data_IF_822173449827
#
_entry.id   IF_822173449827
#
_cell.length_a   1.000
_cell.length_b   1.000
_cell.length_c   1.000
_cell.angle_alpha   90.00
_cell.angle_beta   90.00
_cell.angle_gamma   90.00
#
_symmetry.space_group_name_H-M   'P 1'
#
loop_
_entity.id
_entity.type
_entity.pdbx_description
1 polymer ?
#
# COMPACT_ATOMS: atom_id res chain seq x y z
N UNK A 1 -4.68 8.14 2.20
CA UNK A 1 -5.99 8.55 0.73
C UNK A 1 -5.02 8.60 -0.28
N UNK A 2 -5.20 7.38 -1.26
CA UNK A 2 -5.10 7.35 -2.45
C UNK A 2 -6.70 7.58 -3.25
N UNK A 3 -6.45 7.88 -4.22
CA UNK A 3 -8.05 7.73 -5.73
C UNK A 3 -7.94 6.31 -6.20
N UNK A 4 -9.42 6.05 -6.37
CA UNK A 4 -9.30 4.54 -6.95
C UNK A 4 -10.76 5.21 -8.04
N UNK A 5 -10.31 5.36 -8.90
CA UNK A 5 -10.68 5.72 -10.55
C UNK A 5 -10.58 4.34 -11.19
N UNK A 6 -11.73 4.05 -11.68
CA UNK A 6 -12.28 3.24 -13.37
C UNK A 6 -13.20 3.45 -13.83
N UNK A 7 -12.54 4.00 -14.93
CA UNK A 7 -12.93 4.78 -15.94
C UNK A 7 -14.08 3.63 -16.91
N UNK A 8 -15.42 4.47 -16.92
CA UNK A 8 -16.38 4.01 -17.80
C UNK A 8 -16.78 4.68 -18.48
N UNK A 9 -17.32 5.04 -19.56
CA UNK A 9 -17.34 6.10 -20.88
C UNK A 9 -17.90 7.54 -19.55
N UNK A 10 -18.89 7.80 -19.11
CA UNK A 10 -19.10 9.05 -18.42
C UNK A 10 -17.97 9.74 -17.48
N UNK A 11 -17.26 11.00 -17.53
CA UNK A 11 -16.75 11.69 -17.34
C UNK A 11 -16.38 12.53 -15.84
N UNK A 12 -16.72 11.16 -14.76
CA UNK A 12 -16.91 11.94 -13.47
C UNK A 12 -15.58 11.70 -12.37
N UNK A 13 -14.69 12.89 -12.05
CA UNK A 13 -13.40 12.57 -11.03
C UNK A 13 -13.43 13.07 -9.80
N UNK A 14 -13.32 12.80 -8.69
CA UNK A 14 -13.16 13.05 -7.30
C UNK A 14 -11.33 12.47 -6.77
N UNK A 15 -11.53 13.28 -5.36
CA UNK A 15 -9.94 14.06 -5.01
C UNK A 15 -9.27 13.95 -3.50
N UNK A 16 -8.16 13.67 -3.48
CA UNK A 16 -7.31 13.95 -2.61
C UNK A 16 -6.65 13.06 -1.25
N UNK A 17 -5.54 12.98 -1.12
CA UNK A 17 -4.44 13.22 0.15
C UNK A 17 -3.60 11.69 0.96
N UNK A 18 -2.58 11.55 1.27
CA UNK A 18 -1.45 11.15 1.85
C UNK A 18 -1.39 9.86 3.34
N UNK A 19 -0.80 9.45 4.32
CA UNK A 19 0.64 10.30 4.77
C UNK A 19 1.44 8.91 4.79
N UNK A 20 2.58 8.67 6.21
CA UNK A 20 3.64 8.15 6.22
C UNK A 20 3.31 7.63 7.67
N UNK A 21 3.75 6.43 8.29
CA UNK A 21 4.24 5.56 9.40
C UNK A 21 5.65 5.60 9.95
N UNK A 22 5.91 6.13 11.27
CA UNK A 22 7.33 5.89 11.63
C UNK A 22 7.56 5.60 13.47
N UNK A 23 8.26 4.57 13.46
CA UNK A 23 8.29 4.00 14.45
C UNK A 23 9.90 3.97 15.10
N UNK A 24 9.67 4.16 16.50
CA UNK A 24 11.09 4.55 17.01
C UNK A 24 10.78 3.15 18.34
N UNK A 25 11.84 1.91 17.83
CA UNK A 25 12.23 1.24 18.93
C UNK A 25 13.89 1.30 18.50
N UNK A 26 14.52 1.52 19.59
CA UNK A 26 16.13 1.46 19.61
C UNK A 26 16.35 0.21 19.70
N UNK A 27 17.22 -0.70 19.37
CA UNK A 27 18.75 -1.04 18.49
C UNK A 27 19.19 -1.90 17.49
N UNK A 28 19.57 -1.14 16.59
CA UNK A 28 20.44 -0.95 14.83
C UNK A 28 19.75 -0.81 13.95
N UNK A 29 19.90 -0.38 12.67
CA UNK A 29 19.34 -0.04 11.86
C UNK A 29 18.25 0.76 11.64
N UNK A 30 19.02 2.06 11.74
CA UNK A 30 17.78 3.40 11.50
C UNK A 30 17.81 3.93 10.18
N UNK A 31 16.24 3.39 9.71
CA UNK A 31 15.41 3.79 8.79
C UNK A 31 14.48 5.47 9.04
N UNK A 32 15.26 6.30 8.91
CA UNK A 32 14.28 7.49 8.83
C UNK A 32 14.31 7.61 7.52
N UNK A 33 12.60 7.41 7.10
CA UNK A 33 12.29 8.07 5.96
C UNK A 33 11.52 9.14 6.16
N UNK A 34 11.28 10.34 6.06
CA UNK A 34 10.43 11.49 6.28
C UNK A 34 10.20 11.32 4.39
N UNK A 35 8.67 11.56 4.17
CA UNK A 35 7.70 12.43 3.09
C UNK A 35 7.91 11.41 1.98
N UNK A 36 7.80 10.59 2.00
CA UNK A 36 7.25 9.33 1.08
C UNK A 36 6.55 7.93 1.44
N UNK A 37 5.33 8.29 1.45
CA UNK A 37 4.10 6.97 2.27
C UNK A 37 2.83 6.58 1.49
N UNK A 38 2.20 5.66 1.84
CA UNK A 38 0.89 5.22 1.53
C UNK A 38 0.00 5.04 2.82
N UNK A 39 -0.74 5.58 3.20
CA UNK A 39 -1.53 5.40 4.17
C UNK A 39 -3.12 4.85 3.78
N UNK A 40 -3.66 3.66 4.56
CA UNK A 40 -4.70 3.15 4.62
C UNK A 40 -6.42 3.64 5.23
N UNK A 41 -5.59 4.77 6.08
CA UNK A 41 -6.97 5.07 6.96
C UNK A 41 -7.82 5.94 6.28
N UNK A 42 -7.44 6.45 5.31
CA UNK A 42 -8.77 6.99 4.13
C UNK A 42 -8.37 6.71 2.67
N UNK A 43 -9.57 6.40 2.21
CA UNK A 43 -9.99 6.33 0.77
C UNK A 43 -10.86 6.22 0.35
N UNK A 44 -10.60 7.00 -0.86
CA UNK A 44 -11.75 7.53 -1.84
C UNK A 44 -11.90 6.47 -3.13
N UNK A 45 -13.02 6.39 -3.65
CA UNK A 45 -13.46 6.01 -4.72
C UNK A 45 -14.78 5.48 -4.64
N UNK A 46 -15.20 4.76 -6.10
CA UNK A 46 -16.06 4.24 -6.65
C UNK A 46 -16.73 3.21 -5.98
N UNK A 47 -18.01 3.08 -5.31
CA UNK A 47 -18.37 1.63 -4.63
C UNK A 47 -18.25 0.34 -4.80
N UNK A 48 -18.23 -0.03 -5.84
CA UNK A 48 -18.00 -1.05 -6.47
C UNK A 48 -16.32 -1.37 -6.67
N UNK A 49 -15.64 -0.89 -6.12
CA UNK A 49 -14.12 -1.39 -5.51
C UNK A 49 -14.41 -2.50 -4.41
N UNK A 50 -15.28 -2.60 -3.71
CA UNK A 50 -15.24 -3.19 -2.31
C UNK A 50 -15.50 -4.87 -3.12
N UNK A 51 -16.62 -4.66 -3.90
CA UNK A 51 -16.99 -6.06 -4.89
C UNK A 51 -15.82 -6.51 -5.95
N UNK A 52 -15.11 -5.77 -6.91
CA UNK A 52 -13.65 -5.95 -7.29
C UNK A 52 -12.90 -6.08 -7.20
N UNK A 53 -12.32 -5.59 -5.64
CA UNK A 53 -10.90 -5.91 -4.77
C UNK A 53 -11.33 -5.90 -3.14
N UNK A 54 -11.68 -6.99 -3.27
CA UNK A 54 -12.49 -7.28 -1.58
C UNK A 54 -11.01 -7.13 -0.36
N UNK A 55 -11.17 -6.77 0.54
CA UNK A 55 -9.80 -6.92 1.48
C UNK A 55 -9.71 -8.13 2.15
N UNK A 56 -8.41 -8.51 1.80
CA UNK A 56 -8.20 -10.08 2.15
C UNK A 56 -8.55 -10.22 3.83
N UNK A 57 -9.62 -11.30 4.50
CA UNK A 57 -9.59 -11.40 5.25
C UNK A 57 -9.14 -11.86 5.80
N UNK A 58 -8.11 -13.03 5.58
CA UNK A 58 -6.97 -13.41 6.00
C UNK A 58 -5.70 -13.04 6.28
N UNK A 59 -5.12 -11.79 6.78
CA UNK A 59 -4.79 -10.85 7.54
C UNK A 59 -5.25 -10.41 8.98
N UNK A 60 -5.39 -11.38 9.68
CA UNK A 60 -5.29 -11.42 11.10
C UNK A 60 -4.14 -10.18 11.92
N UNK A 61 -4.47 -9.30 12.67
CA UNK A 61 -3.55 -8.71 13.35
C UNK A 61 -2.22 -7.45 12.81
N UNK A 62 -2.39 -7.95 11.29
CA UNK A 62 -1.42 -7.04 10.51
C UNK A 62 -1.63 -5.90 10.78
N UNK A 63 -0.87 -4.75 10.84
CA UNK A 63 -1.14 -3.07 10.73
C UNK A 63 0.13 -2.54 9.77
N UNK A 64 1.03 -3.03 9.66
CA UNK A 64 1.86 -2.36 8.45
C UNK A 64 1.67 -3.16 7.53
N UNK A 65 1.53 -3.09 5.74
CA UNK A 65 1.66 -3.45 4.93
C UNK A 65 0.07 -4.04 4.77
N UNK A 66 -0.28 -3.96 4.60
CA UNK A 66 -1.53 -3.90 4.19
C UNK A 66 -2.49 -2.55 3.00
N UNK A 67 -1.90 -1.59 2.96
CA UNK A 67 -1.65 -0.58 2.10
C UNK A 67 -0.94 -0.51 1.31
N UNK A 68 -0.06 -1.20 1.13
CA UNK A 68 1.38 -1.24 0.03
C UNK A 68 0.36 -2.61 -0.78
N UNK A 69 -0.08 -3.64 -0.49
CA UNK A 69 -0.79 -4.98 -0.58
C UNK A 69 -1.72 -4.48 -1.10
N UNK A 70 -2.95 -3.52 -0.88
CA UNK A 70 -4.46 -3.38 -1.84
C UNK A 70 -3.69 -1.96 -2.65
N UNK A 71 -3.32 -1.30 -2.15
CA UNK A 71 -2.50 -0.49 -3.30
C UNK A 71 -2.56 -1.00 -4.64
N UNK A 72 -1.46 -2.06 -4.66
CA UNK A 72 -0.56 -2.68 -5.70
C UNK A 72 -1.99 -3.67 -5.87
N UNK A 73 -2.83 -4.23 -5.52
CA UNK A 73 -4.01 -4.93 -5.83
C UNK A 73 -5.30 -4.45 -6.58
N UNK A 74 -5.05 -2.99 -6.10
CA UNK A 74 -6.23 -1.89 -7.03
C UNK A 74 -5.61 -1.64 -7.95
N UNK A 75 -4.32 -1.02 -8.30
CA UNK A 75 -3.63 -0.74 -9.76
C UNK A 75 -3.14 -2.06 -10.44
N UNK A 76 -3.11 -3.09 -10.29
CA UNK A 76 -3.17 -4.59 -10.55
C UNK A 76 -4.90 -4.74 -11.31
N UNK A 77 -5.48 -4.34 -10.97
CA UNK A 77 -7.22 -4.67 -11.46
C UNK A 77 -7.10 -3.46 -12.51
N UNK A 78 -6.56 -2.54 -12.68
CA UNK A 78 -6.78 -1.45 -13.45
C UNK A 78 -7.74 -0.05 -12.83
N UNK A 79 -7.65 -0.16 -12.06
CA UNK A 79 -7.95 1.45 -11.04
C UNK A 79 -6.71 2.27 -10.98
N UNK A 80 -6.52 3.94 -11.43
CA UNK A 80 -5.83 4.37 -11.45
C UNK A 80 -5.95 5.32 -10.39
N UNK A 81 -4.86 4.98 -9.79
CA UNK A 81 -3.96 5.70 -7.84
C UNK A 81 -3.69 7.23 -8.40
N UNK A 82 -4.47 7.84 -7.22
CA UNK A 82 -4.18 9.71 -7.70
C UNK A 82 -3.86 10.21 -6.39
N UNK A 83 -2.29 10.70 -6.23
CA UNK A 83 -2.37 11.71 -5.30
C UNK A 83 -3.12 13.28 -5.57
N UNK A 84 -2.95 14.07 -4.54
CA UNK A 84 -2.84 15.42 -4.77
C UNK A 84 -1.70 16.33 -4.27
N UNK A 85 -1.69 17.81 -5.06
CA UNK A 85 -1.04 18.29 -4.32
C UNK A 85 -0.77 18.78 -3.11
N UNK A 86 -2.25 18.56 -2.23
CA UNK A 86 -1.93 19.02 -0.75
C UNK A 86 -2.92 18.50 0.97
N UNK A 87 -2.08 18.92 1.28
CA UNK A 87 -3.08 18.02 2.35
C UNK A 87 -4.25 19.08 2.70
N UNK A 88 -5.78 18.04 2.94
CA UNK A 88 -6.78 18.15 3.63
C UNK A 88 -7.15 16.92 4.54
N UNK A 89 -7.05 16.32 5.06
CA UNK A 89 -7.31 15.38 5.84
C UNK A 89 -6.03 15.43 6.72
N UNK A 90 -5.81 15.63 8.44
CA UNK A 90 -5.63 15.23 9.11
C UNK A 90 -5.63 14.26 10.61
N UNK A 91 -4.53 13.43 11.13
CA UNK A 91 -5.00 12.78 12.08
C UNK A 91 -3.95 12.45 13.10
N UNK A 92 -4.38 12.75 14.54
CA UNK A 92 -3.88 13.03 15.94
C UNK A 92 -2.84 12.00 15.91
N UNK A 93 -1.72 12.21 15.79
CA UNK A 93 -0.70 11.14 16.41
C UNK A 93 -0.29 11.13 17.66
N UNK A 94 -0.17 12.77 18.22
CA UNK A 94 0.48 12.92 19.52
C UNK A 94 -0.22 11.79 20.50
N UNK A 95 1.14 11.85 21.61
CA UNK A 95 0.83 10.74 22.65
C UNK A 95 0.73 11.05 23.78
N UNK A 96 -0.22 12.40 23.46
CA UNK A 96 -0.21 13.65 24.77
C UNK A 96 -1.86 13.04 25.30
N UNK A 97 -2.29 12.67 24.11
CA UNK A 97 -3.75 12.15 24.42
C UNK A 97 -4.12 9.97 24.88
N UNK A 98 -3.71 9.81 26.40
CA UNK A 98 -4.01 8.45 26.67
C UNK A 98 -5.08 7.61 26.10
N UNK A 99 -4.55 7.70 24.60
CA UNK A 99 -5.85 6.45 24.07
C UNK A 99 -5.66 5.34 23.99
N UNK A 100 -6.56 3.98 24.11
CA UNK A 100 -6.19 2.83 23.79
C UNK A 100 -5.73 2.48 22.19
N UNK A 101 -4.76 1.87 22.26
CA UNK A 101 -3.52 1.89 20.55
C UNK A 101 -3.70 0.03 20.30
N UNK A 102 -3.44 -0.19 19.35
CA UNK A 102 -3.39 -1.70 18.77
C UNK A 102 -2.45 -2.26 19.26
N UNK A 103 -1.40 -1.66 19.70
CA UNK A 103 -0.26 -2.61 20.16
C UNK A 103 -0.05 -2.40 21.64
N UNK A 104 -1.44 -1.60 23.03
CA UNK A 104 -1.64 -1.59 24.15
C UNK A 104 -2.22 -2.80 24.27
N UNK A 105 -2.42 -4.12 22.67
CA UNK A 105 -3.74 -4.91 23.29
C UNK A 105 -2.57 -5.73 24.12
N UNK A 106 -3.67 -6.71 24.75
CA UNK A 106 -1.94 -8.39 25.32
C UNK A 106 -2.17 -9.33 23.41
N UNK A 107 -1.02 -8.89 23.46
CA UNK A 107 -0.18 -9.92 22.12
C UNK A 107 0.32 -11.48 22.64
N UNK A 108 -0.37 -12.15 22.92
CA UNK A 108 -0.34 -13.29 23.04
C UNK A 108 0.24 -14.00 22.06
N UNK A 109 1.40 -15.43 22.41
CA UNK A 109 2.02 -16.28 20.68
C UNK A 109 0.94 -16.32 19.58
N UNK A 110 -0.43 -17.07 19.73
CA UNK A 110 -1.42 -17.08 18.50
C UNK A 110 -1.09 -15.32 18.09
N UNK A 111 -1.48 -14.20 18.55
CA UNK A 111 -1.47 -13.06 17.80
C UNK A 111 0.21 -12.97 17.11
N UNK A 112 0.85 -12.92 18.02
CA UNK A 112 2.36 -13.09 16.90
C UNK A 112 2.67 -13.97 16.04
N UNK A 113 1.82 -15.42 16.23
CA UNK A 113 1.85 -16.24 15.25
C UNK A 113 1.12 -15.86 13.95
N UNK A 114 0.13 -15.44 14.45
CA UNK A 114 -1.29 -14.60 13.13
C UNK A 114 -0.57 -13.76 12.22
N UNK A 115 -0.08 -12.65 12.94
CA UNK A 115 0.84 -11.29 12.19
C UNK A 115 1.90 -12.64 11.46
N UNK A 116 2.50 -13.06 11.75
CA UNK A 116 3.75 -13.68 10.81
C UNK A 116 3.21 -14.54 9.67
N UNK A 117 2.61 -15.16 9.65
CA UNK A 117 1.01 -15.94 8.69
C UNK A 117 1.10 -14.90 7.81
N UNK A 118 -0.10 -13.63 8.04
CA UNK A 118 -0.12 -12.23 7.24
C UNK A 118 0.91 -11.94 6.64
N UNK A 119 2.40 -11.45 7.08
CA UNK A 119 3.29 -10.84 6.54
C UNK A 119 4.03 -12.44 5.64
N UNK A 120 4.26 -13.41 5.95
CA UNK A 120 4.35 -14.10 4.77
C UNK A 120 3.32 -14.12 3.18
N UNK A 121 1.98 -14.23 3.60
CA UNK A 121 0.73 -14.01 2.76
C UNK A 121 0.59 -12.96 2.11
N UNK A 122 1.05 -11.95 2.57
CA UNK A 122 1.10 -9.93 1.56
C UNK A 122 2.70 -10.45 0.75
N UNK A 123 3.62 -10.99 1.79
CA UNK A 123 4.79 -11.14 0.47
C UNK A 123 4.56 -12.24 -0.99
N UNK A 124 4.01 -12.98 -0.15
CA UNK A 124 3.66 -14.30 -1.50
C UNK A 124 2.56 -13.30 -2.93
N UNK A 125 1.46 -12.44 -2.20
CA UNK A 125 0.70 -11.64 -3.37
C UNK A 125 1.69 -10.70 -3.91
N UNK A 126 2.62 -10.36 -2.92
CA UNK A 126 3.45 -8.98 -3.79
C UNK A 126 4.40 -9.49 -4.70
N UNK A 127 4.63 -10.77 -4.57
CA UNK A 127 5.95 -11.40 -5.52
C UNK A 127 7.16 -11.27 -4.60
N UNK A 128 7.40 -10.85 -3.35
CA UNK A 128 8.03 -10.84 -2.50
C UNK A 128 8.80 -11.69 -1.72
N UNK A 129 7.86 -12.91 -1.97
CA UNK A 129 8.22 -14.14 -0.62
C UNK A 129 9.89 -14.66 -0.64
N UNK A 130 10.27 -14.36 -1.78
CA UNK A 130 11.46 -14.87 -1.56
C UNK A 130 12.82 -13.83 -1.01
N UNK A 131 12.41 -12.76 -1.20
CA UNK A 131 13.23 -11.27 -0.53
C UNK A 131 13.33 -11.21 0.82
N UNK A 132 12.25 -11.63 1.29
CA UNK A 132 12.17 -11.41 2.95
C UNK A 132 11.74 -12.80 3.55
N UNK A 133 12.25 -12.88 4.95
CA UNK A 133 12.77 -14.22 6.31
C UNK A 133 11.62 -14.27 6.16
N UNK A 134 11.35 -15.57 5.68
CA UNK A 134 9.89 -16.37 5.99
C UNK A 134 9.82 -16.51 7.45
N UNK A 135 8.74 -16.32 7.84
CA UNK A 135 8.62 -16.48 9.38
C UNK A 135 7.02 -16.55 9.61
N UNK A 136 6.90 -17.71 10.49
CA UNK A 136 5.29 -18.79 10.54
C UNK A 136 4.87 -19.37 9.24
N UNK A 137 3.96 -20.03 9.21
CA UNK A 137 3.49 -20.54 8.14
C UNK A 137 3.09 -19.24 6.82
N UNK A 138 3.52 -20.19 5.12
CA UNK A 138 2.21 -19.43 4.34
C UNK A 138 0.86 -19.59 4.21
N UNK A 139 -0.47 -18.89 4.64
CA UNK A 139 -1.40 -19.28 4.46
C UNK A 139 -1.84 -19.02 2.71
N UNK A 140 -2.05 -19.77 2.00
CA UNK A 140 -2.68 -20.28 1.05
C UNK A 140 -4.43 -19.87 0.69
N UNK A 141 -5.00 -19.62 1.32
CA UNK A 141 -6.40 -20.07 1.91
C UNK A 141 -7.01 -18.76 0.50
N UNK A 142 -8.21 -19.43 -0.46
CA UNK A 142 -8.62 -18.25 -1.24
C UNK A 142 -7.64 -17.60 -2.06
N UNK A 143 -6.43 -17.92 -2.39
CA UNK A 143 -5.11 -16.54 -2.63
C UNK A 143 -5.54 -15.90 -4.04
N UNK A 144 -6.11 -16.85 -5.13
CA UNK A 144 -6.76 -16.75 -6.39
C UNK A 144 -7.57 -15.63 -6.09
N UNK A 145 -8.69 -15.44 -5.59
CA UNK A 145 -9.31 -14.15 -4.68
C UNK A 145 -8.91 -12.96 -4.62
N UNK A 146 -7.81 -13.37 -3.15
CA UNK A 146 -7.15 -12.38 -2.88
C UNK A 146 -5.88 -11.86 -3.61
N UNK A 147 -5.46 -12.11 -4.94
CA UNK A 147 -4.01 -12.50 -5.43
C UNK A 147 -3.95 -10.52 -6.08
N UNK A 148 -3.52 -10.00 -6.86
CA UNK A 148 -2.84 -9.37 -7.61
C UNK A 148 -3.57 -9.36 -9.04
N UNK A 149 -4.36 -8.25 -9.71
CA UNK A 149 -4.85 -8.20 -10.96
C UNK A 149 -3.71 -8.71 -12.47
N UNK A 150 -4.44 -8.64 -13.20
CA UNK A 150 -3.58 -8.77 -14.97
C UNK A 150 -3.79 -7.42 -16.11
N UNK A 151 -4.74 -6.42 -15.76
CA UNK A 151 -4.36 -5.15 -15.84
C UNK A 151 -3.09 -4.17 -16.31
N UNK A 152 -2.07 -4.37 -15.67
CA UNK A 152 -0.50 -3.96 -15.23
C UNK A 152 0.10 -4.96 -14.57
N UNK A 153 1.60 -4.62 -15.02
CA UNK A 153 2.76 -5.59 -13.94
C UNK A 153 3.01 -5.06 -12.91
N UNK A 154 3.00 -6.06 -11.86
CA UNK A 154 3.22 -5.64 -10.66
C UNK A 154 4.53 -4.58 -10.63
N UNK A 155 5.90 -5.12 -11.11
CA UNK A 155 6.85 -4.41 -11.13
C UNK A 155 7.37 -2.75 -11.62
N UNK A 156 6.21 -2.84 -12.55
CA UNK A 156 5.95 -1.60 -12.87
C UNK A 156 5.00 -0.59 -11.46
N UNK A 157 4.56 -0.86 -11.06
CA UNK A 157 4.00 -0.35 -9.73
C UNK A 157 5.17 -0.19 -8.56
N UNK A 158 6.08 -0.83 -8.55
CA UNK A 158 7.68 -0.52 -8.03
C UNK A 158 8.26 0.26 -8.46
N UNK A 159 8.35 0.41 -9.54
CA UNK A 159 8.88 1.69 -10.70
C UNK A 159 8.99 2.63 -10.72
N UNK A 160 7.39 3.07 -10.53
CA UNK A 160 6.44 3.97 -10.49
C UNK A 160 6.43 4.71 -9.18
N UNK A 161 6.69 4.10 -8.16
CA UNK A 161 6.85 4.53 -6.94
C UNK A 161 8.45 5.02 -5.98
N UNK A 162 9.52 3.76 -6.79
CA UNK A 162 10.79 4.38 -7.47
C UNK A 162 11.58 3.98 -5.95
N UNK A 163 10.78 1.99 -5.37
CA UNK A 163 10.90 2.15 -4.66
C UNK A 163 12.43 0.70 -4.59
N UNK A 164 13.30 0.93 -3.79
CA UNK A 164 14.99 0.06 -3.81
C UNK A 164 14.94 -0.84 -3.30
N UNK A 165 14.62 -2.15 -3.53
CA UNK A 165 14.50 -3.18 -2.30
C UNK A 165 15.84 -3.57 -1.59
N UNK A 166 17.07 -3.16 -2.48
CA UNK A 166 18.19 -3.23 -1.81
C UNK A 166 18.83 -2.23 -0.54
N UNK A 167 18.31 -1.13 -0.86
CA UNK A 167 18.54 0.38 0.58
C UNK A 167 17.11 0.28 0.89
N UNK A 168 15.91 -0.14 0.67
CA UNK A 168 14.92 -0.21 1.68
C UNK A 168 14.29 1.16 1.43
N UNK A 169 14.72 2.07 0.48
CA UNK A 169 14.46 3.48 0.11
C UNK A 169 13.54 3.84 -0.35
N UNK A 170 12.86 4.92 -0.61
CA UNK A 170 12.37 5.66 -1.67
C UNK A 170 12.52 7.05 -1.72
N UNK A 171 12.49 7.90 -2.91
CA UNK A 171 12.87 8.94 -3.12
C UNK A 171 12.10 10.20 -2.53
N UNK A 172 12.44 11.14 -1.84
CA UNK A 172 11.30 12.32 -1.54
C UNK A 172 10.21 12.81 -2.57
N UNK A 173 9.57 12.63 -2.59
CA UNK A 173 7.75 12.85 -3.45
C UNK A 173 7.85 13.93 -3.31
N UNK A 174 7.80 15.10 -1.86
CA UNK A 174 6.75 15.73 -1.34
C UNK A 174 6.92 17.44 -2.05
N UNK A 175 7.99 17.25 -2.41
CA UNK A 175 8.62 18.70 -3.42
C UNK A 175 7.71 18.69 -4.79
N UNK A 176 7.67 17.58 -5.16
CA UNK A 176 7.43 17.12 -6.67
C UNK A 176 5.53 17.23 -6.50
N UNK A 177 4.97 16.38 -5.15
CA UNK A 177 4.03 16.28 -5.18
C UNK A 177 2.93 17.46 -5.06
N UNK A 178 3.52 18.67 -4.04
CA UNK A 178 3.19 20.05 -3.61
C UNK A 178 3.20 20.89 -5.11
N UNK A 179 3.57 20.69 -6.19
CA UNK A 179 3.91 21.49 -7.37
C UNK A 179 3.31 20.63 -8.35
N UNK A 180 2.53 19.58 -8.25
CA UNK A 180 1.37 18.98 -9.05
C UNK A 180 2.73 17.92 -10.27
N UNK A 181 3.79 18.02 -10.02
CA UNK A 181 4.89 17.12 -10.97
C UNK A 181 4.69 15.78 -10.76
N UNK A 182 3.99 15.38 -10.07
CA UNK A 182 3.78 14.07 -9.94
C UNK A 182 3.09 13.11 -11.10
N UNK A 183 3.39 12.13 -11.76
CA UNK A 183 3.38 11.62 -13.13
C UNK A 183 3.41 10.38 -12.76
N UNK A 184 1.25 10.33 -13.27
CA UNK A 184 0.13 9.38 -12.58
C UNK A 184 1.06 8.08 -14.20
N UNK A 185 0.11 6.75 -13.49
CA UNK A 185 0.20 6.05 -14.62
C UNK A 185 -1.20 5.42 -15.48
N UNK A 186 -2.22 5.83 -15.76
CA UNK A 186 -2.96 5.44 -16.24
C UNK A 186 -3.37 4.26 -16.63
N UNK A 187 -4.39 3.49 -16.75
CA UNK A 187 -4.54 2.16 -16.91
C UNK A 187 -4.68 2.12 -18.35
N UNK A 188 -4.98 2.69 -19.08
CA UNK A 188 -5.10 2.75 -20.66
C UNK A 188 -3.94 4.31 -21.06
N UNK A 189 -2.80 4.20 -20.32
CA UNK A 189 -1.87 4.64 -21.52
C UNK A 189 -0.71 3.98 -21.59
N UNK A 190 0.01 4.31 -22.86
CA UNK A 190 1.18 3.81 -23.20
C UNK A 190 2.19 3.66 -21.90
N UNK A 191 2.69 4.02 -20.67
CA UNK A 191 3.24 4.47 -19.77
C UNK A 191 2.72 2.74 -19.06
N UNK A 192 1.57 2.23 -19.29
CA UNK A 192 0.66 0.98 -18.46
C UNK A 192 0.93 -0.34 -19.57
N UNK A 193 1.56 -0.21 -20.90
CA UNK A 193 1.95 -0.92 -21.32
C UNK A 193 2.88 -1.43 -22.01
N UNK A 194 3.87 -0.65 -21.30
CA UNK A 194 5.28 -0.58 -21.14
C UNK A 194 6.00 -1.90 -20.07
N UNK A 195 5.59 -3.16 -20.50
CA UNK A 195 6.12 -4.36 -19.89
C UNK A 195 6.95 -4.79 -20.83
N UNK A 196 8.42 -4.85 -20.54
CA UNK A 196 9.13 -5.91 -20.66
C UNK A 196 9.86 -5.71 -22.45
N UNK A 197 10.75 -4.61 -22.19
CA UNK A 197 12.23 -4.44 -23.27
C UNK A 197 13.02 -3.43 -22.72
N UNK A 198 13.76 -3.25 -21.38
CA UNK A 198 15.33 -2.98 -21.07
C UNK A 198 15.15 -3.41 -19.68
#
# INVERSE_FOLDING_TARGET
>A
MYFIAKKNNNNDIILFTFFFSLSLFSLHYLFILHASNIIYTYIFGRGHRLLNVPTNPYLPYLFDGEEILMSTRLWTHGYDLYLPDRDIIYHIYEQYYKRPLFWNDNWNEEKRGAVKAAQNRINYILQLYDQYPKRGHLDLRDIDKYSLGKQRDPKLFWRWFKYNFQTKESPDFCSKLRNGGFVRIPTNSELATQSLYT
#
